data_IF_592006645745
#
_entry.id   IF_592006645745
#
_cell.length_a   1.000
_cell.length_b   1.000
_cell.length_c   1.000
_cell.angle_alpha   90.00
_cell.angle_beta   90.00
_cell.angle_gamma   90.00
#
_symmetry.space_group_name_H-M   'P 1'
#
loop_
_entity.id
_entity.type
_entity.pdbx_description
1 polymer ?
#
# COMPACT_ATOMS: atom_id res chain seq x y z
N UNK A 1 25.35 -60.99 40.13
CA UNK A 1 25.70 -59.38 40.12
C UNK A 1 25.04 -58.44 38.95
N UNK A 2 23.65 -58.40 39.05
CA UNK A 2 23.30 -57.98 36.98
C UNK A 2 23.10 -56.47 37.90
N UNK A 3 24.16 -56.11 36.39
CA UNK A 3 24.19 -54.69 35.97
C UNK A 3 22.84 -54.28 35.64
N UNK A 4 22.41 -52.71 36.39
CA UNK A 4 21.50 -51.70 35.80
C UNK A 4 21.44 -51.20 34.71
N UNK A 5 20.87 -51.34 33.87
CA UNK A 5 21.01 -50.35 32.10
C UNK A 5 19.99 -49.47 32.86
N UNK A 6 20.15 -47.78 33.07
CA UNK A 6 18.87 -47.18 32.74
C UNK A 6 18.99 -46.64 31.32
N UNK A 7 17.87 -46.36 30.76
CA UNK A 7 17.50 -46.15 29.98
C UNK A 7 16.82 -44.70 29.99
N UNK A 8 17.47 -43.79 29.01
CA UNK A 8 17.42 -42.34 29.31
C UNK A 8 16.01 -42.14 28.25
N UNK A 9 15.08 -42.09 28.01
CA UNK A 9 13.73 -41.83 26.53
C UNK A 9 13.86 -40.03 26.64
N UNK A 10 14.32 -39.94 26.00
CA UNK A 10 14.40 -38.38 25.60
C UNK A 10 13.11 -38.14 24.53
N UNK A 11 12.09 -37.29 25.39
CA UNK A 11 10.87 -37.40 24.68
C UNK A 11 11.39 -36.08 24.19
N UNK A 12 11.18 -36.01 22.70
CA UNK A 12 11.03 -35.24 21.66
C UNK A 12 9.95 -34.47 21.36
N UNK A 13 9.44 -33.11 21.97
CA UNK A 13 8.48 -32.54 21.86
C UNK A 13 8.28 -31.67 20.30
N UNK A 14 7.90 -32.39 19.36
CA UNK A 14 7.74 -32.17 18.40
C UNK A 14 6.50 -30.62 18.46
N UNK A 15 6.61 -29.76 18.45
CA UNK A 15 6.00 -28.43 18.59
C UNK A 15 5.39 -28.42 16.61
N UNK A 16 4.18 -29.19 16.52
CA UNK A 16 3.77 -28.84 15.02
C UNK A 16 3.26 -27.72 15.56
N UNK A 17 3.98 -26.95 14.27
CA UNK A 17 3.51 -25.54 13.88
C UNK A 17 1.73 -25.95 12.92
N UNK A 18 1.06 -25.53 13.78
CA UNK A 18 -0.48 -25.72 12.42
C UNK A 18 -0.64 -24.43 12.40
N UNK A 19 -0.54 -24.69 10.44
CA UNK A 19 -0.87 -23.24 10.28
C UNK A 19 -2.49 -22.68 10.69
N UNK A 20 -3.32 -23.18 11.06
CA UNK A 20 -4.17 -22.96 11.00
C UNK A 20 -4.54 -21.73 12.05
N UNK A 21 -3.84 -21.52 13.25
CA UNK A 21 -4.01 -20.33 14.00
C UNK A 21 -3.10 -19.04 13.71
N UNK A 22 -2.93 -19.13 12.18
CA UNK A 22 -2.37 -17.39 11.39
C UNK A 22 -3.81 -16.92 10.43
N UNK A 23 -5.13 -17.60 11.07
CA UNK A 23 -6.47 -16.86 10.78
C UNK A 23 -7.09 -16.29 12.07
N UNK A 24 -6.51 -15.89 12.83
CA UNK A 24 -7.37 -14.74 13.94
C UNK A 24 -7.86 -14.01 12.94
N UNK A 25 -9.37 -13.96 12.82
CA UNK A 25 -10.30 -13.62 13.09
C UNK A 25 -10.15 -12.16 12.69
N UNK A 26 -10.16 -11.51 11.50
CA UNK A 26 -10.54 -10.16 10.70
C UNK A 26 -11.72 -10.27 10.39
N UNK A 27 -12.73 -10.42 11.64
CA UNK A 27 -14.04 -10.90 11.53
C UNK A 27 -14.69 -9.65 10.71
N UNK A 28 -15.52 -10.44 9.75
CA UNK A 28 -16.32 -9.61 8.97
C UNK A 28 -17.03 -8.34 9.63
N UNK A 29 -16.29 -7.22 9.55
CA UNK A 29 -16.59 -5.87 9.86
C UNK A 29 -17.89 -5.95 8.89
N UNK A 30 -18.80 -6.03 9.08
CA UNK A 30 -19.90 -4.98 8.84
C UNK A 30 -19.98 -3.80 7.93
N UNK A 31 -20.37 -3.85 6.88
CA UNK A 31 -20.16 -1.94 6.23
C UNK A 31 -20.53 -0.95 7.22
N UNK A 32 -20.01 -0.54 7.73
CA UNK A 32 -19.86 0.96 8.52
C UNK A 32 -20.37 0.54 9.51
N UNK A 33 -19.32 -0.40 10.66
CA UNK A 33 -19.68 -0.11 11.62
C UNK A 33 -18.56 0.75 12.44
N UNK A 34 -17.37 1.52 11.22
CA UNK A 34 -16.24 1.91 12.19
C UNK A 34 -16.03 3.35 10.96
N UNK A 35 -15.89 4.50 11.66
CA UNK A 35 -16.28 5.55 10.91
C UNK A 35 -14.25 6.38 11.23
N UNK A 36 -14.01 6.63 9.81
CA UNK A 36 -12.62 7.06 9.96
C UNK A 36 -12.04 8.40 9.49
N UNK A 37 -11.23 8.81 9.76
CA UNK A 37 -11.00 10.55 9.28
C UNK A 37 -10.65 10.39 7.87
N UNK A 38 -9.93 9.50 7.38
CA UNK A 38 -10.09 9.26 5.93
C UNK A 38 -9.80 7.43 5.50
N UNK A 39 -9.99 7.20 4.46
CA UNK A 39 -9.49 6.37 3.57
C UNK A 39 -8.58 6.23 2.82
N UNK A 40 -7.26 5.32 3.00
CA UNK A 40 -5.92 5.49 2.16
C UNK A 40 -5.52 4.50 1.38
N UNK A 41 -5.99 4.57 0.24
CA UNK A 41 -5.50 3.49 -0.75
C UNK A 41 -4.57 3.66 -1.43
N UNK A 42 -3.13 2.87 -1.27
CA UNK A 42 -2.36 3.11 -1.92
C UNK A 42 -1.93 2.09 -3.33
N UNK A 43 -1.74 2.73 -4.59
CA UNK A 43 -1.44 2.10 -5.52
C UNK A 43 0.09 2.07 -6.04
N UNK A 44 1.17 0.74 -5.83
CA UNK A 44 2.53 1.20 -6.22
C UNK A 44 2.61 0.37 -7.57
N UNK A 45 3.34 1.03 -8.62
CA UNK A 45 3.87 0.72 -9.59
C UNK A 45 4.85 -0.09 -9.50
N UNK A 46 4.47 -1.70 -10.38
CA UNK A 46 5.91 -2.72 -10.02
C UNK A 46 6.06 -3.46 -11.42
N UNK A 47 5.76 -2.36 -12.21
CA UNK A 47 6.20 -2.44 -13.86
C UNK A 47 7.56 -2.43 -14.03
N UNK A 48 7.94 -2.89 -15.25
CA UNK A 48 9.21 -3.42 -15.99
C UNK A 48 10.56 -2.20 -16.04
N UNK A 49 10.17 -1.28 -15.86
CA UNK A 49 10.87 -0.03 -15.33
C UNK A 49 11.14 0.10 -14.05
N UNK A 50 10.73 -0.46 -12.98
CA UNK A 50 11.53 -0.70 -11.88
C UNK A 50 12.32 -1.84 -11.36
N UNK A 51 13.40 -1.83 -10.88
CA UNK A 51 14.46 -2.81 -10.50
C UNK A 51 13.55 -2.85 -9.01
N UNK A 52 13.73 -4.47 -8.75
CA UNK A 52 13.94 -5.49 -7.18
C UNK A 52 14.23 -4.95 -6.25
N UNK A 53 15.35 -3.67 -6.06
CA UNK A 53 15.80 -3.15 -4.98
C UNK A 53 14.80 -1.65 -4.78
N UNK A 54 14.70 -1.13 -6.11
CA UNK A 54 13.49 0.11 -6.03
C UNK A 54 12.26 0.05 -5.35
N UNK A 55 11.40 -1.00 -5.61
CA UNK A 55 10.58 -2.12 -5.03
C UNK A 55 10.38 -2.12 -3.98
N UNK A 56 12.07 -3.25 -3.32
CA UNK A 56 11.44 -3.35 -1.77
C UNK A 56 12.14 -1.96 -1.23
N UNK A 57 12.97 -0.89 -1.50
CA UNK A 57 12.65 0.40 -0.81
C UNK A 57 11.39 0.96 -0.49
N UNK A 58 10.34 1.30 -1.63
CA UNK A 58 9.41 1.57 -1.65
C UNK A 58 8.51 1.15 -0.56
N UNK A 59 8.12 -0.03 -0.26
CA UNK A 59 8.06 -1.00 0.75
C UNK A 59 7.81 -0.86 1.92
N UNK A 60 9.27 -0.60 2.16
CA UNK A 60 10.04 -0.41 3.12
C UNK A 60 10.31 0.88 3.70
N UNK A 61 10.41 1.46 3.10
CA UNK A 61 10.04 3.39 3.14
C UNK A 61 8.86 3.46 3.20
N UNK A 62 7.54 3.18 2.93
CA UNK A 62 6.37 3.11 3.37
C UNK A 62 6.18 2.58 4.56
N UNK A 63 6.57 1.24 5.08
CA UNK A 63 5.97 0.69 6.11
C UNK A 63 6.83 1.48 7.25
N UNK A 64 8.34 2.35 7.21
CA UNK A 64 8.50 3.14 8.29
C UNK A 64 8.24 4.11 8.55
N UNK A 65 7.67 4.59 7.25
CA UNK A 65 7.01 6.20 7.77
C UNK A 65 5.47 5.40 8.39
N UNK A 66 4.37 4.76 7.61
CA UNK A 66 3.54 4.28 8.66
C UNK A 66 3.51 3.78 10.14
N UNK A 67 4.72 3.44 10.14
CA UNK A 67 4.69 3.57 12.40
C UNK A 67 5.68 4.50 13.02
N UNK A 68 5.64 5.58 11.95
CA UNK A 68 6.35 7.00 12.45
C UNK A 68 6.02 7.62 13.44
N UNK A 69 6.33 8.06 14.55
CA UNK A 69 5.79 8.71 16.02
C UNK A 69 4.40 9.65 15.35
N UNK A 70 5.38 10.53 13.99
CA UNK A 70 4.53 12.21 13.59
C UNK A 70 3.12 11.40 12.82
N UNK A 71 3.34 10.05 12.34
CA UNK A 71 2.45 9.54 11.45
C UNK A 71 1.03 9.54 12.74
N UNK A 72 1.55 8.54 13.56
CA UNK A 72 0.59 8.06 14.97
C UNK A 72 -0.33 9.39 15.39
N UNK A 73 0.76 10.29 16.42
CA UNK A 73 0.30 11.92 16.06
C UNK A 73 -0.62 12.30 15.22
N UNK A 74 -0.37 12.57 13.91
CA UNK A 74 -1.43 13.03 13.12
C UNK A 74 -2.89 12.02 13.24
N UNK A 75 -3.25 10.50 13.00
CA UNK A 75 -3.85 10.08 13.14
C UNK A 75 -5.05 10.12 14.73
N UNK A 76 -4.14 10.30 15.92
CA UNK A 76 -4.30 10.85 17.05
C UNK A 76 -5.09 11.97 17.49
N UNK A 77 -5.03 13.09 16.32
CA UNK A 77 -5.20 13.99 16.46
C UNK A 77 -6.95 14.58 15.59
N UNK A 78 -7.36 13.48 14.94
CA UNK A 78 -7.92 13.08 14.22
C UNK A 78 -9.64 13.21 15.21
N UNK A 79 -10.58 13.54 14.54
CA UNK A 79 -11.59 13.32 15.12
C UNK A 79 -12.40 11.70 15.59
N UNK A 80 -12.12 11.05 14.98
CA UNK A 80 -12.48 9.80 14.90
C UNK A 80 -10.92 8.75 15.47
N UNK A 81 -10.32 9.55 15.29
CA UNK A 81 -8.34 8.67 15.61
C UNK A 81 -8.44 7.56 15.18
N UNK A 82 -8.64 7.29 13.82
CA UNK A 82 -8.63 6.35 13.09
C UNK A 82 -8.61 6.92 11.56
N UNK A 83 -7.64 6.18 10.53
CA UNK A 83 -7.39 5.73 9.32
C UNK A 83 -8.11 4.52 8.95
N UNK A 84 -8.83 3.99 7.34
CA UNK A 84 -8.38 2.84 6.50
C UNK A 84 -7.47 3.11 5.37
N UNK A 85 -6.91 1.77 5.70
CA UNK A 85 -5.51 1.81 5.28
C UNK A 85 -5.70 0.49 4.09
N UNK A 86 -4.82 0.72 3.08
CA UNK A 86 -5.00 -0.88 1.86
C UNK A 86 -3.77 0.10 0.82
N UNK A 87 -3.22 -0.76 0.42
CA UNK A 87 -2.30 -1.40 -0.26
C UNK A 87 -2.41 -2.16 -1.52
N UNK A 88 -2.51 -1.96 -2.21
CA UNK A 88 -1.78 -3.19 -3.47
C UNK A 88 -0.58 -2.43 -4.82
N UNK A 89 -0.54 -3.62 -5.17
CA UNK A 89 0.68 -3.18 -6.84
C UNK A 89 -0.01 -3.27 -8.07
N UNK A 90 0.33 -2.64 -8.83
CA UNK A 90 -0.28 -2.77 -10.16
C UNK A 90 0.85 -2.93 -11.15
N UNK A 91 0.96 -3.00 -12.54
CA UNK A 91 1.56 -2.92 -13.93
C UNK A 91 0.68 -2.78 -15.06
N UNK A 92 0.10 -3.66 -15.90
CA UNK A 92 -0.81 -3.73 -16.94
C UNK A 92 -2.45 -3.48 -15.94
N UNK A 93 -3.09 -3.76 -17.30
CA UNK A 93 -4.71 -3.63 -17.04
C UNK A 93 -4.52 -5.15 -16.51
N UNK A 94 -5.34 -6.01 -15.60
CA UNK A 94 -5.56 -6.83 -14.62
C UNK A 94 -4.72 -7.45 -13.56
N UNK A 95 -3.46 -6.77 -13.88
CA UNK A 95 -2.59 -7.02 -12.92
C UNK A 95 -2.08 -6.35 -11.65
N UNK A 96 -3.42 -6.84 -10.50
CA UNK A 96 -3.09 -6.23 -9.28
C UNK A 96 -3.13 -7.06 -7.97
N UNK A 97 -2.45 -7.04 -6.96
CA UNK A 97 -2.21 -7.65 -5.99
C UNK A 97 -2.25 -6.94 -4.73
N UNK A 98 -3.13 -7.30 -4.03
CA UNK A 98 -3.70 -6.42 -2.67
C UNK A 98 -2.46 -7.41 -1.68
N UNK A 99 -1.78 -6.36 -1.55
CA UNK A 99 -0.45 -6.32 -0.18
C UNK A 99 -0.60 -5.93 1.04
N UNK A 100 -1.63 -5.31 1.44
CA UNK A 100 -2.37 -4.93 3.03
C UNK A 100 -4.05 -4.93 2.84
N UNK A 101 -4.74 -5.62 2.54
CA UNK A 101 -5.69 -5.65 2.72
C UNK A 101 -6.67 -4.39 3.80
N UNK A 102 -8.22 -3.96 3.03
CA UNK A 102 -8.39 -3.18 3.75
C UNK A 102 -8.14 -3.17 5.57
N UNK A 103 -7.50 -2.11 6.07
CA UNK A 103 -6.82 -2.45 7.68
C UNK A 103 -7.41 -0.57 8.47
N UNK A 104 -7.91 -1.32 9.56
CA UNK A 104 -7.92 0.09 10.41
C UNK A 104 -7.07 -0.01 11.28
N UNK A 105 -6.16 1.95 11.18
CA UNK A 105 -5.10 1.74 11.88
C UNK A 105 -6.02 3.02 12.79
N UNK A 106 -6.09 2.85 14.11
CA UNK A 106 -6.15 3.48 15.31
C UNK A 106 -5.05 3.41 16.78
N UNK A 107 -4.40 2.66 16.26
CA UNK A 107 -2.94 2.16 17.42
C UNK A 107 -1.99 1.94 16.41
N UNK A 108 -0.52 1.98 17.43
CA UNK A 108 0.64 2.06 16.70
C UNK A 108 0.57 0.33 16.73
N UNK A 109 -0.27 -0.35 17.67
CA UNK A 109 -0.01 -1.75 17.13
C UNK A 109 -0.80 -2.02 15.52
N UNK A 110 -1.92 -1.13 15.43
CA UNK A 110 -2.79 -1.69 13.95
C UNK A 110 -1.51 -1.44 13.01
N UNK A 111 -0.78 0.12 13.33
CA UNK A 111 0.08 0.25 12.16
C UNK A 111 1.79 -0.74 12.13
N UNK A 112 2.09 -1.32 13.32
CA UNK A 112 2.88 -2.62 13.59
C UNK A 112 2.68 -3.64 12.34
N UNK A 113 1.43 -3.66 12.84
CA UNK A 113 0.92 -5.35 11.92
C UNK A 113 0.25 -4.62 10.26
N UNK A 114 0.74 -3.18 9.80
CA UNK A 114 0.36 -3.47 8.40
C UNK A 114 1.52 -3.30 7.78
N UNK A 115 2.28 -2.83 8.87
CA UNK A 115 3.98 -2.48 8.31
C UNK A 115 4.50 -3.50 8.44
N UNK A 116 4.23 -4.73 8.88
CA UNK A 116 4.61 -6.03 8.96
C UNK A 116 4.29 -6.51 7.31
N UNK A 117 3.28 -6.35 7.25
CA UNK A 117 2.47 -7.60 5.97
C UNK A 117 3.31 -6.52 4.31
N UNK A 118 3.70 -5.10 4.65
CA UNK A 118 4.68 -4.39 3.53
C UNK A 118 5.74 -5.10 3.88
N UNK A 119 6.36 -5.18 4.75
CA UNK A 119 7.98 -6.01 4.90
C UNK A 119 7.82 -6.98 4.32
N UNK A 120 6.33 -8.33 4.81
CA UNK A 120 6.71 -10.17 4.09
C UNK A 120 6.22 -9.81 2.99
N UNK A 121 5.48 -8.79 2.48
CA UNK A 121 5.28 -8.57 0.60
C UNK A 121 7.41 -8.22 0.16
N UNK A 122 7.96 -7.68 0.98
CA UNK A 122 9.19 -7.83 0.48
C UNK A 122 9.44 -9.03 0.16
N UNK A 123 9.76 -9.76 1.10
CA UNK A 123 10.63 -11.54 1.47
C UNK A 123 9.88 -12.58 0.48
N UNK A 124 8.61 -12.10 -0.17
CA UNK A 124 7.77 -13.15 -0.94
C UNK A 124 8.89 -13.49 -2.61
N UNK A 125 10.07 -13.75 -1.95
CA UNK A 125 10.68 -14.10 -3.39
C UNK A 125 10.67 -15.47 -3.40
N UNK A 126 10.44 -15.67 -4.91
CA UNK A 126 10.35 -17.23 -5.08
C UNK A 126 11.74 -17.18 -4.71
N UNK A 127 12.39 -18.32 -3.79
CA UNK A 127 13.32 -19.02 -3.47
C UNK A 127 14.18 -19.79 -5.02
N UNK A 128 15.24 -19.24 -5.21
CA UNK A 128 16.03 -19.27 -6.30
C UNK A 128 16.03 -20.66 -6.67
N UNK A 129 15.32 -21.32 -7.47
CA UNK A 129 15.30 -22.55 -7.81
C UNK A 129 16.53 -22.70 -9.03
N UNK A 130 17.16 -23.46 -7.79
CA UNK A 130 18.43 -24.07 -8.42
C UNK A 130 19.06 -24.99 -9.18
N UNK A 131 17.45 -25.06 -10.38
CA UNK A 131 17.81 -25.83 -11.53
C UNK A 131 18.04 -25.34 -12.59
N UNK A 132 19.43 -25.22 -13.05
CA UNK A 132 19.39 -24.60 -14.51
C UNK A 132 18.08 -24.57 -15.72
N UNK A 133 17.43 -25.22 -15.89
CA UNK A 133 16.11 -25.57 -16.96
C UNK A 133 15.04 -24.79 -16.23
N UNK A 134 14.44 -24.33 -15.00
CA UNK A 134 13.17 -23.74 -14.87
C UNK A 134 13.50 -22.00 -15.31
N UNK A 135 12.50 -22.42 -16.81
CA UNK A 135 11.84 -20.81 -17.00
C UNK A 135 11.61 -19.86 -15.77
N UNK A 136 11.90 -18.78 -15.65
CA UNK A 136 11.93 -17.90 -14.11
C UNK A 136 10.82 -18.12 -14.00
N UNK A 137 9.89 -18.39 -13.16
CA UNK A 137 8.79 -18.40 -12.23
C UNK A 137 8.11 -16.98 -12.77
N UNK A 138 6.70 -17.12 -13.94
CA UNK A 138 6.97 -15.45 -13.94
C UNK A 138 5.93 -15.31 -12.39
N UNK A 139 6.61 -14.13 -11.89
CA UNK A 139 5.66 -13.54 -10.89
C UNK A 139 4.57 -12.86 -11.45
N UNK A 140 3.40 -13.55 -10.61
CA UNK A 140 1.93 -13.22 -11.17
C UNK A 140 2.20 -11.90 -11.65
N UNK A 141 2.94 -10.62 -10.66
CA UNK A 141 2.60 -9.67 -10.75
C UNK A 141 3.44 -8.81 -11.66
N UNK A 142 4.47 -9.43 -12.04
CA UNK A 142 5.60 -8.54 -13.60
C UNK A 142 5.39 -9.40 -14.94
N UNK A 143 4.08 -9.09 -15.09
CA UNK A 143 3.64 -9.38 -16.55
C UNK A 143 3.71 -8.20 -17.44
N UNK A 144 4.67 -7.56 -18.04
CA UNK A 144 4.26 -6.51 -18.66
C UNK A 144 5.49 -4.88 -18.54
N UNK A 145 5.84 -4.62 -19.49
CA UNK A 145 6.34 -3.45 -19.92
C UNK A 145 5.38 -2.47 -19.84
N UNK A 146 3.77 -2.18 -19.57
CA UNK A 146 3.13 -1.62 -19.66
C UNK A 146 2.93 -0.38 -18.39
N UNK A 147 2.66 0.13 -18.27
CA UNK A 147 2.28 1.27 -17.34
C UNK A 147 0.83 1.58 -17.51
N UNK A 148 0.18 1.23 -16.97
CA UNK A 148 -1.76 1.11 -17.00
C UNK A 148 -2.55 2.25 -15.86
N UNK A 149 -1.50 3.57 -15.99
CA UNK A 149 -2.15 4.67 -14.59
C UNK A 149 -4.02 4.37 -14.64
N UNK A 150 -4.77 4.14 -15.74
CA UNK A 150 -5.99 4.05 -15.58
C UNK A 150 -6.56 3.09 -14.95
N UNK A 151 -5.93 2.07 -15.75
CA UNK A 151 -6.46 0.79 -14.95
C UNK A 151 -5.99 1.17 -13.03
N UNK A 152 -4.71 1.37 -12.89
CA UNK A 152 -4.56 1.40 -11.23
C UNK A 152 -5.16 3.11 -10.21
N UNK A 153 -5.75 3.72 -11.03
CA UNK A 153 -6.86 4.79 -10.54
C UNK A 153 -8.67 4.24 -10.46
N UNK A 154 -8.67 3.36 -11.75
CA UNK A 154 -10.33 2.76 -11.62
C UNK A 154 -9.88 1.31 -10.49
N UNK A 155 -8.84 0.99 -10.29
CA UNK A 155 -9.04 -0.38 -9.41
C UNK A 155 -8.91 0.39 -7.54
N UNK A 156 -8.14 1.16 -7.60
CA UNK A 156 -7.93 2.01 -6.38
C UNK A 156 -9.90 2.98 -6.14
N UNK A 157 -10.42 3.35 -7.22
CA UNK A 157 -11.71 4.04 -6.81
C UNK A 157 -12.57 2.71 -6.91
N UNK A 158 -12.45 1.38 -7.24
CA UNK A 158 -13.31 0.51 -6.66
C UNK A 158 -13.42 0.45 -5.41
N UNK A 159 -11.92 0.27 -4.75
CA UNK A 159 -12.07 -0.33 -3.13
C UNK A 159 -11.81 0.79 -2.43
N UNK A 160 -11.94 1.97 -2.71
CA UNK A 160 -12.95 3.31 -2.19
C UNK A 160 -13.97 2.91 -1.65
N UNK A 161 -14.77 2.03 -3.06
CA UNK A 161 -16.15 2.30 -3.11
C UNK A 161 -16.29 1.44 -2.35
N UNK A 162 -15.56 0.08 -1.98
CA UNK A 162 -16.41 -1.15 -1.36
C UNK A 162 -15.19 -1.57 -0.27
N UNK A 163 -14.80 -0.25 0.51
CA UNK A 163 -14.39 0.47 1.90
C UNK A 163 -15.39 -0.12 3.28
N UNK A 164 -15.06 -1.05 3.97
CA UNK A 164 -15.92 -1.39 5.16
C UNK A 164 -15.95 0.15 6.34
N UNK A 165 -15.40 0.62 6.00
CA UNK A 165 -15.45 2.34 6.83
C UNK A 165 -15.54 3.18 6.44
N UNK A 166 -16.76 4.01 7.34
CA UNK A 166 -17.59 5.05 7.05
C UNK A 166 -16.21 5.67 6.61
N UNK A 167 -16.60 6.91 5.66
CA UNK A 167 -15.62 8.43 6.04
C UNK A 167 -15.96 9.11 5.14
N UNK A 168 -15.80 10.76 5.42
CA UNK A 168 -16.09 11.65 4.29
C UNK A 168 -15.31 12.48 3.48
N UNK A 169 -14.02 11.33 3.51
CA UNK A 169 -12.88 11.73 2.88
C UNK A 169 -11.82 10.49 2.46
N UNK A 170 -11.81 10.28 0.90
CA UNK A 170 -10.83 9.00 0.07
C UNK A 170 -9.74 9.39 -0.63
N UNK A 171 -8.48 8.84 -0.25
CA UNK A 171 -7.71 9.35 -0.97
C UNK A 171 -7.00 7.85 -1.81
N UNK A 172 -6.85 8.05 -3.10
CA UNK A 172 -5.94 7.16 -3.91
C UNK A 172 -4.39 8.02 -4.13
N UNK A 173 -3.27 6.82 -3.50
CA UNK A 173 -2.18 7.22 -3.89
C UNK A 173 -1.54 6.50 -4.93
N UNK A 174 -1.29 7.30 -5.83
CA UNK A 174 -1.04 6.33 -7.36
C UNK A 174 0.70 6.77 -6.93
N UNK A 175 1.74 6.37 -6.60
CA UNK A 175 3.16 5.55 -7.26
C UNK A 175 3.94 4.95 -8.23
N UNK A 176 4.26 5.86 -8.96
CA UNK A 176 4.84 6.03 -10.16
C UNK A 176 6.51 6.07 -10.61
N UNK A 177 6.78 5.17 -11.82
CA UNK A 177 8.65 6.05 -12.19
C UNK A 177 8.93 6.18 -13.19
N UNK A 178 7.90 6.18 -13.94
CA UNK A 178 7.05 6.22 -15.89
C UNK A 178 5.39 6.61 -16.37
N UNK A 179 5.78 7.24 -17.54
CA UNK A 179 4.65 7.92 -17.76
C UNK A 179 3.45 6.73 -17.91
N UNK A 180 2.47 7.09 -18.68
CA UNK A 180 1.17 6.17 -18.55
C UNK A 180 1.66 5.84 -20.51
N UNK A 181 1.70 4.71 -20.40
CA UNK A 181 1.66 3.81 -21.92
C UNK A 181 0.72 2.72 -22.35
N UNK A 182 -0.38 2.84 -22.12
CA UNK A 182 -1.99 2.26 -22.27
C UNK A 182 -2.35 2.92 -22.58
N UNK A 183 -3.51 2.48 -23.58
CA UNK A 183 -5.25 3.46 -23.99
C UNK A 183 -4.23 4.61 -24.08
N UNK A 184 -5.93 5.51 -24.00
CA UNK A 184 -5.86 6.87 -23.96
C UNK A 184 -5.37 7.99 -23.53
N UNK A 185 -4.84 7.34 -22.14
CA UNK A 185 -4.26 8.45 -21.31
C UNK A 185 -4.94 8.33 -19.57
N UNK A 186 -4.65 8.39 -18.64
CA UNK A 186 -5.40 8.77 -17.26
C UNK A 186 -6.42 9.68 -16.81
N UNK A 187 -6.30 10.64 -17.81
CA UNK A 187 -7.58 11.72 -17.53
C UNK A 187 -9.21 11.40 -17.02
N UNK A 188 -9.82 10.19 -18.03
CA UNK A 188 -10.77 9.84 -17.76
C UNK A 188 -11.14 9.24 -16.65
N UNK A 189 -10.00 8.39 -15.78
CA UNK A 189 -10.36 7.67 -14.86
C UNK A 189 -9.85 8.72 -13.66
N UNK A 190 -9.20 9.75 -13.96
CA UNK A 190 -8.88 10.80 -12.71
C UNK A 190 -10.30 11.15 -12.68
N UNK A 191 -11.03 11.78 -13.78
CA UNK A 191 -12.41 12.58 -13.74
C UNK A 191 -13.28 11.62 -12.94
N UNK A 192 -13.75 10.30 -12.88
CA UNK A 192 -14.26 9.61 -12.70
C UNK A 192 -13.97 9.30 -11.19
N UNK A 193 -12.94 9.42 -10.81
CA UNK A 193 -12.52 9.29 -9.20
C UNK A 193 -12.70 10.55 -8.72
N UNK A 194 -12.58 12.10 -9.17
CA UNK A 194 -13.09 13.29 -8.96
C UNK A 194 -14.66 13.22 -8.76
N UNK A 195 -15.37 12.85 -9.44
CA UNK A 195 -16.74 13.05 -9.57
C UNK A 195 -17.41 12.01 -8.40
N UNK A 196 -16.74 11.35 -7.68
CA UNK A 196 -16.94 10.17 -6.33
C UNK A 196 -16.02 11.20 -5.57
N UNK A 197 -16.06 12.85 -5.68
CA UNK A 197 -15.19 13.32 -4.40
C UNK A 197 -13.69 12.69 -3.85
N UNK A 198 -13.32 11.85 -4.71
CA UNK A 198 -12.18 10.83 -4.35
C UNK A 198 -10.76 11.52 -4.54
N UNK A 199 -9.50 12.05 -4.09
CA UNK A 199 -8.88 12.58 -3.78
C UNK A 199 -7.68 12.06 -4.18
N UNK A 200 -6.88 12.63 -5.89
CA UNK A 200 -5.73 11.23 -6.43
C UNK A 200 -4.55 12.59 -5.55
N UNK A 201 -4.03 11.79 -4.98
CA UNK A 201 -2.46 12.22 -4.77
C UNK A 201 -1.00 11.56 -5.55
N UNK A 202 -0.09 11.76 -5.82
CA UNK A 202 1.16 11.26 -6.14
C UNK A 202 2.37 11.34 -5.50
N UNK A 203 3.17 9.93 -5.58
CA UNK A 203 4.23 10.04 -5.67
C UNK A 203 5.28 9.65 -6.93
N UNK A 204 5.99 10.59 -6.89
CA UNK A 204 7.27 10.07 -8.65
C UNK A 204 8.16 9.82 -7.62
N UNK A 205 8.63 8.99 -8.48
CA UNK A 205 10.01 7.93 -7.97
C UNK A 205 10.72 8.13 -9.16
N UNK A 206 12.28 8.83 -8.60
CA UNK A 206 13.28 8.70 -9.58
C UNK A 206 13.42 10.38 -10.16
N UNK A 207 14.30 10.27 -11.55
CA UNK A 207 14.65 11.71 -11.80
C UNK A 207 14.23 12.14 -13.21
N UNK A 208 13.26 11.47 -13.42
CA UNK A 208 12.50 11.20 -15.09
C UNK A 208 11.98 12.34 -15.17
N UNK A 209 12.85 13.39 -16.00
CA UNK A 209 12.28 14.92 -16.34
C UNK A 209 10.59 14.73 -17.29
N UNK A 210 10.37 15.75 -16.35
CA UNK A 210 9.01 16.25 -16.90
C UNK A 210 7.99 15.26 -16.15
N UNK A 211 7.84 13.92 -15.92
CA UNK A 211 7.24 12.87 -15.02
C UNK A 211 6.02 13.42 -13.79
N UNK A 212 6.72 14.78 -12.87
CA UNK A 212 6.15 14.97 -11.99
C UNK A 212 5.28 15.98 -12.53
N UNK A 213 5.47 17.06 -13.45
CA UNK A 213 4.41 17.97 -14.20
C UNK A 213 3.51 17.33 -14.58
N UNK A 214 3.67 16.04 -15.43
CA UNK A 214 2.79 15.25 -16.24
C UNK A 214 1.95 15.07 -15.04
N UNK A 215 2.43 14.56 -14.05
CA UNK A 215 1.25 13.93 -12.96
C UNK A 215 0.12 15.00 -12.29
N UNK A 216 0.81 16.06 -12.02
CA UNK A 216 -0.27 17.49 -11.65
C UNK A 216 -1.07 17.60 -12.50
N UNK A 217 -0.75 17.69 -13.78
CA UNK A 217 -1.23 18.25 -14.86
C UNK A 217 -2.67 16.83 -15.50
N UNK A 218 -2.56 15.84 -15.28
CA UNK A 218 -2.97 14.86 -15.95
C UNK A 218 -3.49 13.76 -14.45
N UNK A 219 -3.14 13.63 -13.79
CA UNK A 219 -3.52 12.46 -13.06
C UNK A 219 -4.13 13.14 -11.46
N UNK A 220 -3.23 14.66 -11.02
CA UNK A 220 -3.15 14.73 -9.46
C UNK A 220 -4.98 15.19 -9.90
N UNK A 221 -6.20 15.08 -8.71
CA UNK A 221 -7.50 15.77 -8.57
C UNK A 221 -7.89 15.69 -6.85
N UNK A 222 -8.76 16.54 -6.78
CA UNK A 222 -9.04 16.99 -5.87
C UNK A 222 -8.79 18.23 -4.82
N UNK A 223 -9.68 18.33 -3.34
CA UNK A 223 -9.39 19.56 -2.81
C UNK A 223 -8.16 19.12 -1.69
N UNK A 224 -7.27 19.86 -2.01
CA UNK A 224 -5.70 19.59 -1.21
C UNK A 224 -5.27 18.20 -1.99
N UNK A 225 -5.53 18.01 -3.20
CA UNK A 225 -4.50 16.98 -3.74
C UNK A 225 -2.90 17.67 -3.99
N UNK A 226 -1.97 16.64 -4.34
CA UNK A 226 -0.64 17.04 -4.53
C UNK A 226 0.59 16.00 -4.68
N UNK A 227 1.18 16.28 -5.21
CA UNK A 227 2.54 15.95 -5.53
C UNK A 227 3.69 15.60 -4.94
N UNK A 228 4.27 14.62 -4.80
CA UNK A 228 5.92 14.47 -3.61
C UNK A 228 6.39 13.73 -5.07
N UNK A 229 7.81 14.28 -4.73
CA UNK A 229 9.01 13.83 -5.58
C UNK A 229 9.74 13.23 -4.66
N UNK A 230 10.43 12.10 -4.67
CA UNK A 230 11.23 11.15 -4.25
C UNK A 230 12.72 10.84 -5.28
N UNK A 231 13.50 11.75 -5.54
CA UNK A 231 14.12 11.67 -6.43
C UNK A 231 15.20 10.61 -5.99
N UNK A 232 15.69 9.87 -4.96
CA UNK A 232 16.76 9.12 -4.76
C UNK A 232 16.24 8.40 -3.63
N UNK A 233 16.59 7.32 -3.27
CA UNK A 233 15.96 6.02 -2.48
C UNK A 233 16.00 6.57 -1.05
N UNK A 234 17.26 7.33 0.00
CA UNK A 234 16.82 7.86 1.07
C UNK A 234 15.75 8.84 1.10
N UNK A 235 15.63 9.49 0.25
CA UNK A 235 14.49 10.74 0.24
C UNK A 235 13.00 9.90 0.16
N UNK A 236 12.79 8.76 -0.10
CA UNK A 236 11.73 8.15 -0.27
C UNK A 236 11.12 7.61 1.28
N UNK A 237 11.54 6.97 2.54
CA UNK A 237 10.95 7.38 3.83
C UNK A 237 10.13 8.80 4.07
N UNK A 238 11.63 9.66 3.68
CA UNK A 238 10.51 10.80 3.94
C UNK A 238 9.47 11.41 3.18
N UNK A 239 9.84 11.28 1.77
CA UNK A 239 8.45 11.28 1.08
C UNK A 239 7.21 10.80 1.75
N UNK A 240 7.21 9.45 1.99
CA UNK A 240 5.73 8.60 2.58
C UNK A 240 5.70 9.54 3.78
N UNK A 241 6.69 9.53 4.66
CA UNK A 241 6.25 10.48 6.13
C UNK A 241 5.79 11.32 5.79
N UNK A 242 6.03 12.38 5.01
CA UNK A 242 5.37 14.11 4.81
C UNK A 242 4.13 13.27 4.37
N UNK A 243 4.15 12.58 3.41
CA UNK A 243 2.84 12.60 2.66
C UNK A 243 1.77 12.36 3.59
N UNK A 244 1.58 11.06 4.38
CA UNK A 244 1.29 10.21 5.51
C UNK A 244 0.91 11.58 6.59
N UNK A 245 1.94 11.98 7.06
CA UNK A 245 1.13 13.66 8.48
C UNK A 245 0.12 14.62 7.08
N UNK A 246 0.87 14.85 5.85
CA UNK A 246 0.14 15.88 5.25
C UNK A 246 -1.46 15.37 5.27
N UNK A 247 -1.40 14.16 4.33
CA UNK A 247 -3.15 13.54 4.06
C UNK A 247 -4.22 13.38 5.19
N UNK A 248 -3.14 12.60 6.58
CA UNK A 248 -4.20 12.78 7.78
C UNK A 248 -4.03 13.26 8.15
N UNK A 249 -3.03 14.58 8.25
CA UNK A 249 -3.35 15.61 8.91
C UNK A 249 -4.49 17.09 8.57
N UNK A 250 -5.10 16.96 6.99
CA UNK A 250 -5.04 17.65 5.80
C UNK A 250 -6.94 17.71 6.63
N UNK A 251 -7.38 18.76 6.86
CA UNK A 251 -8.79 19.21 7.00
C UNK A 251 -9.71 20.08 5.75
N UNK A 252 -10.80 19.74 5.41
CA UNK A 252 -10.90 20.60 4.24
C UNK A 252 -11.60 21.84 5.03
N UNK A 253 -11.52 23.15 4.76
CA UNK A 253 -11.90 24.41 5.05
C UNK A 253 -13.16 23.93 5.65
N UNK A 254 -13.71 24.30 6.92
CA UNK A 254 -15.35 24.78 7.09
C UNK A 254 -16.30 25.49 6.07
N UNK A 255 -17.19 24.62 5.88
CA UNK A 255 -17.66 25.22 4.49
C UNK A 255 -18.67 26.70 5.25
N UNK A 256 -18.66 27.41 4.93
CA UNK A 256 -19.20 28.46 5.41
C UNK A 256 -20.55 28.74 4.98
N UNK A 257 -21.21 28.38 6.48
CA UNK A 257 -22.43 28.63 6.55
C UNK A 257 -22.66 30.31 5.87
N UNK A 258 -23.49 30.34 4.44
CA UNK A 258 -24.15 31.45 3.98
C UNK A 258 -25.45 31.42 4.57
#
# INVERSE_FOLDING_TARGET
MPSLLLAFSAAFLLLIWNPADADEDFGSFGHGQWSTDVNLVTAIDVSGSIDRFAESLELTGMAEALVHPAVMEAIESGYHRRIGFSVFTWSSSGNFVELVPWTLIGSRQDADRAAARLRAAREIEPSRSTTPWSLPARRPWRSGMATDISAAIDHGRRLVAEAPFATGRSIINVCVNGFDNVGDGPEAARDRAAAQDVVINGVVLGERAGLASYFRERIQAGPGSFVIEARRQPDLTQAMLRKFVTEIAWRPAPSGGT
#
